data_IF_903612250748
#
_entry.id   IF_903612250748
#
_cell.length_a   1.000
_cell.length_b   1.000
_cell.length_c   1.000
_cell.angle_alpha   90.00
_cell.angle_beta   90.00
_cell.angle_gamma   90.00
#
_symmetry.space_group_name_H-M   'P 1'
#
loop_
_entity.id
_entity.type
_entity.pdbx_description
1 polymer ?
#
# COMPACT_ATOMS: atom_id res chain seq x y z
N UNK A 1 31.74 7.28 -0.28
CA UNK A 1 31.07 5.70 0.32
C UNK A 1 30.38 6.22 1.23
N UNK A 2 29.06 5.69 1.37
CA UNK A 2 27.81 5.97 1.96
C UNK A 2 27.55 4.76 3.06
N UNK A 3 27.08 4.77 4.22
CA UNK A 3 27.13 3.81 5.13
C UNK A 3 25.61 3.52 5.17
N UNK A 4 25.03 2.39 5.38
CA UNK A 4 23.26 2.52 6.07
C UNK A 4 23.43 2.14 7.52
N UNK A 5 23.76 2.84 8.29
CA UNK A 5 23.23 2.19 10.07
C UNK A 5 21.29 2.23 10.26
N UNK A 6 21.48 0.84 11.08
CA UNK A 6 20.20 0.64 11.18
C UNK A 6 20.04 1.47 12.57
N UNK A 7 18.95 1.98 12.55
CA UNK A 7 18.14 2.34 13.89
C UNK A 7 17.10 1.86 14.55
N UNK A 8 16.64 1.15 15.04
CA UNK A 8 15.66 0.47 15.95
C UNK A 8 14.98 1.75 16.70
N UNK A 9 13.40 1.97 15.97
CA UNK A 9 12.90 3.04 16.63
C UNK A 9 12.12 1.88 17.10
N UNK A 10 11.70 2.79 18.86
CA UNK A 10 10.22 2.09 19.25
C UNK A 10 9.15 2.37 18.77
N UNK A 11 8.09 1.91 19.10
CA UNK A 11 6.85 2.31 19.35
C UNK A 11 5.90 1.64 18.21
N UNK A 12 6.14 0.60 17.10
CA UNK A 12 6.03 0.25 16.12
C UNK A 12 5.62 -0.86 16.88
N UNK A 13 5.12 -1.69 17.67
CA UNK A 13 4.64 -2.63 18.18
C UNK A 13 2.93 -2.58 17.18
N UNK A 14 2.58 -3.50 16.65
CA UNK A 14 0.97 -3.74 15.96
C UNK A 14 0.21 -3.05 16.67
N UNK A 15 0.01 -3.65 18.00
CA UNK A 15 -1.22 -3.06 18.60
C UNK A 15 -1.11 -1.85 19.46
N UNK A 16 0.07 -1.53 19.60
CA UNK A 16 0.21 0.39 19.67
C UNK A 16 -0.14 1.16 18.41
N UNK A 17 0.30 0.59 17.17
CA UNK A 17 0.54 1.37 16.05
C UNK A 17 -1.13 1.20 15.65
N UNK A 18 -1.73 0.34 16.20
CA UNK A 18 -3.38 0.42 15.38
C UNK A 18 -3.95 1.09 16.35
N UNK A 19 -3.89 1.18 17.46
CA UNK A 19 -4.53 1.78 18.81
C UNK A 19 -4.05 3.74 18.26
N UNK A 20 -2.95 3.62 18.04
CA UNK A 20 -2.41 5.50 17.62
C UNK A 20 -3.25 6.01 16.33
N UNK A 21 -3.51 4.89 15.58
CA UNK A 21 -4.35 5.41 14.27
C UNK A 21 -5.93 5.48 14.66
N UNK A 22 -6.66 4.93 15.57
CA UNK A 22 -7.78 5.36 15.82
C UNK A 22 -8.02 6.32 16.62
N UNK A 23 -6.57 6.52 17.54
CA UNK A 23 -7.12 7.54 18.16
C UNK A 23 -6.59 9.09 17.61
N UNK A 24 -5.89 8.66 16.43
CA UNK A 24 -5.62 9.86 15.33
C UNK A 24 -6.59 10.02 14.54
N UNK A 25 -7.26 9.49 14.23
CA UNK A 25 -8.97 9.35 13.42
C UNK A 25 -10.25 9.99 14.28
N UNK A 26 -9.95 9.74 15.27
CA UNK A 26 -11.04 10.08 16.32
C UNK A 26 -10.88 11.87 16.42
N UNK A 27 -9.55 12.16 16.52
CA UNK A 27 -8.76 13.28 16.76
C UNK A 27 -8.59 14.61 15.56
N UNK A 28 -8.75 13.82 14.48
CA UNK A 28 -8.15 14.36 13.20
C UNK A 28 -9.12 13.51 12.31
N UNK A 29 -10.47 13.83 12.09
CA UNK A 29 -11.62 13.03 10.81
C UNK A 29 -10.39 13.57 9.59
N UNK A 30 -10.78 12.42 8.69
CA UNK A 30 -9.92 12.92 7.85
C UNK A 30 -10.78 14.05 6.71
N UNK A 31 -10.18 14.96 6.15
CA UNK A 31 -11.00 16.01 5.61
C UNK A 31 -11.05 15.49 4.25
N UNK A 32 -12.18 15.32 3.12
CA UNK A 32 -11.89 15.30 1.95
C UNK A 32 -11.00 15.60 1.04
N UNK A 33 -10.11 15.44 0.44
CA UNK A 33 -9.17 15.61 -0.77
C UNK A 33 -9.73 16.44 -1.46
N UNK A 34 -9.12 17.88 -2.13
CA UNK A 34 -9.41 18.76 -2.79
C UNK A 34 -9.49 17.85 -4.38
N UNK A 35 -10.58 18.08 -5.12
CA UNK A 35 -10.68 17.57 -6.57
C UNK A 35 -9.61 17.29 -7.36
N UNK A 36 -8.88 17.95 -7.52
CA UNK A 36 -7.78 18.15 -8.23
C UNK A 36 -6.11 17.33 -7.71
N UNK A 37 -6.58 16.87 -6.57
CA UNK A 37 -5.84 15.32 -5.84
C UNK A 37 -6.46 14.41 -5.96
N UNK A 38 -7.64 13.98 -6.02
CA UNK A 38 -8.31 12.91 -6.64
C UNK A 38 -7.40 12.37 -7.84
N UNK A 39 -7.00 11.43 -7.75
CA UNK A 39 -5.89 10.27 -8.64
C UNK A 39 -7.41 9.81 -9.01
N UNK A 40 -7.70 9.36 -10.49
CA UNK A 40 -8.22 8.98 -10.92
C UNK A 40 -8.61 7.40 -10.74
N UNK A 41 -9.95 7.24 -10.37
CA UNK A 41 -10.20 5.77 -10.52
C UNK A 41 -9.87 5.10 -11.37
N UNK A 42 -8.58 4.39 -11.43
CA UNK A 42 -8.47 2.91 -12.78
C UNK A 42 -9.60 1.86 -12.56
N UNK A 43 -10.63 2.05 -13.27
CA UNK A 43 -11.84 1.27 -13.73
C UNK A 43 -10.94 0.38 -14.52
N UNK A 44 -10.22 0.10 -13.68
CA UNK A 44 -9.27 -1.40 -14.99
C UNK A 44 -8.21 -2.50 -13.86
N UNK A 45 -8.83 -3.35 -13.54
CA UNK A 45 -8.20 -4.67 -13.45
C UNK A 45 -9.30 -5.49 -12.92
N UNK A 46 -9.31 -5.92 -14.01
CA UNK A 46 -9.93 -7.91 -13.75
C UNK A 46 -9.82 -8.07 -15.08
N UNK A 47 -8.46 -8.50 -15.27
CA UNK A 47 -7.67 -9.18 -16.56
C UNK A 47 -6.66 -9.76 -16.18
N UNK A 48 -5.39 -9.24 -15.43
CA UNK A 48 -4.08 -9.33 -15.72
C UNK A 48 -4.08 -11.06 -15.31
N UNK A 49 -4.86 -11.59 -14.16
CA UNK A 49 -4.65 -12.95 -13.96
C UNK A 49 -4.73 -14.34 -15.33
N UNK A 50 -5.83 -13.90 -15.85
CA UNK A 50 -6.35 -14.43 -17.45
C UNK A 50 -4.87 -14.24 -18.01
N UNK A 51 -4.13 -12.80 -18.42
CA UNK A 51 -3.39 -12.87 -19.67
C UNK A 51 -1.93 -13.56 -18.90
N UNK A 52 -1.58 -13.29 -17.76
CA UNK A 52 -0.27 -14.02 -17.03
C UNK A 52 -0.32 -16.02 -17.06
N UNK A 53 -1.60 -16.86 -17.36
CA UNK A 53 -1.45 -17.77 -17.43
C UNK A 53 -1.05 -18.58 -18.97
N UNK A 54 -1.79 -17.31 -19.81
CA UNK A 54 -1.46 -17.58 -21.02
C UNK A 54 0.17 -17.82 -21.37
N UNK A 55 1.04 -17.35 -20.90
CA UNK A 55 2.52 -17.23 -21.11
C UNK A 55 3.25 -17.77 -20.41
N UNK A 56 2.65 -19.11 -19.68
CA UNK A 56 3.20 -20.12 -18.97
C UNK A 56 2.92 -21.37 -19.84
N UNK A 57 2.69 -21.66 -20.92
CA UNK A 57 3.22 -22.87 -21.75
C UNK A 57 3.95 -23.29 -21.40
N UNK A 58 4.93 -24.22 -21.26
CA UNK A 58 6.03 -24.96 -20.97
C UNK A 58 6.43 -25.30 -23.02
N UNK A 59 7.16 -24.64 -23.47
CA UNK A 59 7.56 -25.33 -24.82
C UNK A 59 8.06 -26.67 -24.22
N UNK A 60 7.44 -27.79 -24.57
CA UNK A 60 8.15 -29.28 -24.58
C UNK A 60 8.77 -29.54 -25.72
N UNK A 61 10.10 -29.20 -25.64
CA UNK A 61 10.81 -30.09 -26.48
C UNK A 61 12.48 -29.59 -25.96
#
# INVERSE_FOLDING_TARGET
MIEQVSHTVAGTDPAGFALALEVTYALHAPVPRAPEMAVPRTTGRRGTAAARARRRTPVRG
#
